data_IF_631448846005
#
_entry.id   IF_631448846005
#
_cell.length_a   1.000
_cell.length_b   1.000
_cell.length_c   1.000
_cell.angle_alpha   90.00
_cell.angle_beta   90.00
_cell.angle_gamma   90.00
#
_symmetry.space_group_name_H-M   'P 1'
#
loop_
_entity.id
_entity.type
_entity.pdbx_description
1 polymer ?
#
# COMPACT_ATOMS: atom_id res chain seq x y z
N UNK A 1 -36.57 -45.58 -20.12
CA UNK A 1 -37.42 -45.30 -19.94
C UNK A 1 -38.04 -44.57 -19.42
N UNK A 2 -38.62 -43.23 -19.94
CA UNK A 2 -39.52 -42.00 -20.44
C UNK A 2 -39.99 -42.10 -19.12
N UNK A 3 -40.95 -40.85 -18.87
CA UNK A 3 -40.95 -39.57 -18.32
C UNK A 3 -41.53 -38.68 -17.26
N UNK A 4 -41.67 -37.64 -17.56
CA UNK A 4 -42.81 -36.57 -16.47
C UNK A 4 -42.19 -35.17 -15.73
N UNK A 5 -42.14 -34.17 -16.84
CA UNK A 5 -43.08 -33.60 -17.19
C UNK A 5 -44.18 -33.02 -16.44
N UNK A 6 -44.04 -30.98 -16.29
CA UNK A 6 -45.50 -30.53 -15.61
C UNK A 6 -44.76 -29.72 -14.34
N UNK A 7 -44.90 -28.76 -13.90
CA UNK A 7 -45.66 -27.81 -14.72
C UNK A 7 -45.50 -26.63 -13.99
N UNK A 8 -45.60 -25.33 -15.20
CA UNK A 8 -45.89 -23.94 -15.05
C UNK A 8 -46.61 -23.41 -14.17
N UNK A 9 -46.88 -22.41 -13.33
CA UNK A 9 -47.66 -21.87 -12.90
C UNK A 9 -47.20 -20.30 -12.41
N UNK A 10 -47.42 -19.15 -13.74
CA UNK A 10 -47.17 -17.68 -13.21
C UNK A 10 -48.33 -17.44 -13.00
N UNK A 11 -48.67 -15.60 -12.61
CA UNK A 11 -49.08 -15.05 -11.55
C UNK A 11 -50.66 -14.79 -11.44
N UNK A 12 -51.40 -13.86 -10.53
CA UNK A 12 -51.76 -12.85 -10.87
C UNK A 12 -51.75 -11.66 -10.57
N UNK A 13 -51.41 -10.21 -11.35
CA UNK A 13 -51.19 -9.48 -11.01
C UNK A 13 -52.68 -8.90 -10.17
N UNK A 14 -52.18 -7.67 -8.78
CA UNK A 14 -53.72 -7.03 -8.93
C UNK A 14 -53.46 -5.18 -9.04
N UNK A 15 -53.97 -4.83 -9.33
CA UNK A 15 -54.22 -3.39 -9.40
C UNK A 15 -55.34 -3.35 -8.06
N UNK A 16 -55.16 -1.71 -7.75
CA UNK A 16 -56.09 -1.09 -7.16
C UNK A 16 -55.14 -0.06 -6.02
N UNK A 17 -55.20 1.30 -6.12
CA UNK A 17 -56.29 1.69 -6.04
C UNK A 17 -55.86 3.50 -6.10
N UNK A 18 -56.56 4.22 -7.35
CA UNK A 18 -55.85 5.99 -7.04
C UNK A 18 -56.46 6.69 -5.62
N UNK A 19 -55.93 7.17 -4.83
CA UNK A 19 -56.06 8.33 -4.15
C UNK A 19 -55.56 9.76 -4.31
N UNK A 20 -56.54 10.64 -5.30
CA UNK A 20 -56.02 11.92 -5.35
C UNK A 20 -56.36 12.73 -4.32
N UNK A 21 -55.33 13.33 -4.00
CA UNK A 21 -55.79 14.75 -2.79
C UNK A 21 -54.91 15.47 -3.23
N UNK A 22 -55.44 16.57 -4.15
CA UNK A 22 -54.96 18.01 -3.90
C UNK A 22 -54.78 18.60 -2.71
N UNK A 23 -53.85 19.23 -2.51
CA UNK A 23 -53.88 20.64 -1.25
C UNK A 23 -52.63 21.17 -1.55
N UNK A 24 -52.44 22.51 -2.24
CA UNK A 24 -51.23 23.81 -1.31
C UNK A 24 -49.98 23.52 -2.09
N UNK A 25 -49.99 24.62 -3.15
CA UNK A 25 -48.99 25.04 -3.77
C UNK A 25 -48.61 26.39 -2.54
N UNK A 26 -47.47 26.00 -2.17
CA UNK A 26 -46.32 27.20 -1.21
C UNK A 26 -45.40 27.47 -1.97
N UNK A 27 -45.24 29.37 -2.09
CA UNK A 27 -44.62 29.44 -3.59
C UNK A 27 -43.18 28.98 -2.95
N UNK A 28 -42.34 28.72 -4.08
CA UNK A 28 -40.51 28.44 -3.93
C UNK A 28 -39.90 30.14 -3.47
N UNK A 29 -38.78 30.10 -2.36
CA UNK A 29 -38.85 31.16 -1.60
C UNK A 29 -37.26 31.41 -3.15
N UNK A 30 -37.25 32.69 -3.28
CA UNK A 30 -36.31 33.56 -4.71
C UNK A 30 -34.95 32.67 -4.41
N UNK A 31 -34.42 32.23 -5.45
CA UNK A 31 -33.41 31.78 -5.76
C UNK A 31 -32.19 32.92 -5.86
N UNK A 32 -31.22 32.47 -4.86
CA UNK A 32 -30.17 32.71 -4.29
C UNK A 32 -29.29 32.53 -5.77
N UNK A 33 -28.75 33.57 -6.09
CA UNK A 33 -27.65 33.71 -7.61
C UNK A 33 -26.18 32.48 -7.61
N UNK A 34 -26.28 32.13 -8.21
CA UNK A 34 -25.06 30.90 -8.32
C UNK A 34 -23.98 31.52 -8.21
N UNK A 35 -23.51 30.74 -7.06
CA UNK A 35 -21.92 31.11 -6.77
C UNK A 35 -21.47 30.63 -7.81
N UNK A 36 -19.65 31.33 -8.20
CA UNK A 36 -19.00 31.30 -9.61
C UNK A 36 -18.62 29.88 -8.91
N UNK A 37 -18.50 29.19 -10.16
CA UNK A 37 -18.01 27.88 -10.26
C UNK A 37 -16.61 27.91 -9.33
N UNK A 38 -16.32 27.78 -8.26
CA UNK A 38 -14.70 27.28 -8.20
C UNK A 38 -14.09 26.12 -8.88
N UNK A 39 -13.48 26.11 -9.75
CA UNK A 39 -12.55 25.22 -10.87
C UNK A 39 -11.80 24.26 -9.56
N UNK A 40 -12.31 23.62 -9.56
CA UNK A 40 -11.72 22.67 -8.24
C UNK A 40 -10.86 21.56 -9.20
N UNK A 41 -9.85 21.92 -9.74
CA UNK A 41 -8.24 21.06 -9.94
C UNK A 41 -8.58 19.59 -9.48
N UNK A 42 -8.95 18.40 -9.75
CA UNK A 42 -8.38 17.91 -8.81
C UNK A 42 -7.71 17.30 -8.03
N UNK A 43 -8.12 17.95 -7.02
CA UNK A 43 -6.57 17.51 -6.22
C UNK A 43 -5.91 16.00 -6.61
N UNK A 44 -4.58 16.03 -6.50
CA UNK A 44 -4.43 14.32 -6.49
C UNK A 44 -4.53 13.49 -4.92
N UNK A 45 -4.90 12.86 -5.29
CA UNK A 45 -5.58 12.56 -3.57
C UNK A 45 -4.20 12.12 -2.49
N UNK A 46 -4.03 13.09 -1.68
CA UNK A 46 -2.90 13.35 -0.88
C UNK A 46 -3.06 12.13 -0.06
N UNK A 47 -2.47 10.73 -0.39
CA UNK A 47 -2.26 9.64 -0.02
C UNK A 47 -1.49 9.92 1.36
N UNK A 48 -2.00 9.30 2.22
CA UNK A 48 -1.75 9.70 3.63
C UNK A 48 -0.78 8.47 3.70
N UNK A 49 0.58 8.98 4.18
CA UNK A 49 1.70 8.14 3.95
C UNK A 49 1.47 6.53 5.43
N UNK A 50 0.57 6.69 6.45
CA UNK A 50 0.27 5.41 6.82
C UNK A 50 -0.22 4.27 6.17
N UNK A 51 0.21 3.24 6.60
CA UNK A 51 1.03 2.39 7.49
C UNK A 51 3.24 2.59 7.53
N UNK A 52 3.18 3.15 6.28
CA UNK A 52 5.02 3.35 5.81
C UNK A 52 5.10 4.28 7.69
N UNK A 53 6.07 4.06 7.80
CA UNK A 53 7.18 4.95 8.87
C UNK A 53 7.58 6.42 8.55
N UNK A 54 7.00 6.72 9.59
CA UNK A 54 7.49 8.26 8.82
C UNK A 54 8.92 8.94 8.45
N UNK A 55 9.58 7.71 8.30
CA UNK A 55 10.82 7.67 7.86
C UNK A 55 11.51 6.19 7.49
N UNK A 56 12.04 5.76 6.14
CA UNK A 56 12.82 4.56 5.93
C UNK A 56 14.41 5.13 5.59
N UNK A 57 14.39 6.41 6.24
CA UNK A 57 16.02 6.45 6.21
C UNK A 57 16.49 5.69 7.09
N UNK A 58 17.90 5.21 6.41
CA UNK A 58 18.57 4.31 8.01
C UNK A 58 20.04 5.20 7.76
N UNK A 59 20.86 5.18 9.52
CA UNK A 59 21.67 6.42 9.45
C UNK A 59 23.22 5.12 9.58
N UNK A 60 22.93 3.72 9.70
CA UNK A 60 24.07 2.91 9.52
C UNK A 60 24.68 2.18 8.42
N UNK A 61 25.28 1.48 8.77
CA UNK A 61 25.99 0.92 7.40
C UNK A 61 25.03 0.06 7.24
N UNK A 62 23.99 -0.50 7.40
CA UNK A 62 23.32 -1.97 7.55
C UNK A 62 21.63 -1.53 8.21
N UNK A 63 20.57 -1.84 7.53
CA UNK A 63 18.80 -1.63 7.71
C UNK A 63 18.52 -2.98 7.70
N UNK A 64 17.57 -2.83 8.96
CA UNK A 64 16.14 -3.82 8.33
C UNK A 64 14.82 -2.93 8.41
N UNK A 65 13.89 -3.80 7.82
CA UNK A 65 12.33 -3.35 7.60
C UNK A 65 11.69 -4.54 7.73
N UNK A 66 11.24 -4.66 9.00
CA UNK A 66 10.30 -5.76 9.24
C UNK A 66 8.55 -5.55 8.87
N UNK A 67 7.99 -6.24 8.04
CA UNK A 67 6.83 -5.77 7.74
C UNK A 67 6.03 -7.45 7.78
N UNK A 68 4.67 -7.50 8.82
CA UNK A 68 3.67 -7.87 8.53
C UNK A 68 3.10 -7.49 8.19
N UNK A 69 1.77 -8.41 7.27
CA UNK A 69 1.01 -8.31 5.99
C UNK A 69 -0.26 -9.56 6.26
N UNK A 70 -1.16 -8.60 6.49
CA UNK A 70 -2.61 -9.30 6.51
C UNK A 70 -2.66 -11.11 5.86
N UNK A 71 -3.01 -12.15 5.43
CA UNK A 71 -2.53 -13.34 4.71
C UNK A 71 -3.81 -12.91 3.86
N UNK A 72 -4.35 -12.30 4.03
CA UNK A 72 -5.29 -11.93 2.66
C UNK A 72 -5.07 -10.70 1.62
N UNK A 73 -4.18 -10.18 2.19
CA UNK A 73 -3.46 -9.16 1.02
C UNK A 73 -2.12 -9.62 0.96
N UNK A 74 -1.19 -10.89 1.30
CA UNK A 74 -0.17 -11.01 0.91
C UNK A 74 0.25 -10.84 -0.81
N UNK A 75 -0.55 -11.33 -1.30
CA UNK A 75 -0.71 -11.29 -2.61
C UNK A 75 -0.70 -9.91 -3.68
N UNK A 76 -1.79 -9.05 -2.92
CA UNK A 76 -1.62 -7.82 -3.25
C UNK A 76 -0.42 -6.85 -2.97
N UNK A 77 0.01 -7.12 -1.31
CA UNK A 77 1.96 -6.20 -1.18
C UNK A 77 2.55 -7.06 -2.31
N UNK A 78 2.91 -8.65 -2.41
CA UNK A 78 3.57 -8.91 -3.58
C UNK A 78 3.85 -8.19 -4.90
N UNK A 79 2.73 -8.27 -5.36
CA UNK A 79 2.45 -6.91 -6.50
C UNK A 79 2.62 -5.65 -6.53
N UNK A 80 2.56 -5.36 -5.50
CA UNK A 80 3.32 -4.15 -5.49
C UNK A 80 4.77 -3.90 -5.62
N UNK A 81 5.25 -5.04 -4.77
CA UNK A 81 6.99 -4.97 -4.42
C UNK A 81 7.38 -5.51 -6.08
N UNK A 82 6.32 -6.49 -6.54
CA UNK A 82 7.12 -6.48 -8.11
C UNK A 82 7.30 -5.14 -9.10
N UNK A 83 6.01 -4.68 -8.94
CA UNK A 83 6.00 -3.31 -9.70
C UNK A 83 6.80 -2.24 -9.07
N UNK A 84 7.09 -2.45 -8.11
CA UNK A 84 8.17 -1.53 -7.58
C UNK A 84 10.05 -1.88 -8.20
N UNK A 85 10.09 -3.29 -7.88
CA UNK A 85 11.05 -3.83 -8.60
C UNK A 85 11.60 -3.74 -9.86
N UNK A 86 10.30 -3.46 -10.89
CA UNK A 86 10.55 -3.80 -12.41
C UNK A 86 10.96 -1.95 -12.45
N UNK A 87 10.23 -1.13 -11.70
CA UNK A 87 10.36 0.23 -11.55
C UNK A 87 11.83 0.58 -11.70
N UNK A 88 12.63 -0.08 -10.36
CA UNK A 88 14.15 0.58 -9.84
C UNK A 88 14.79 -0.40 -10.74
N UNK A 89 14.66 -1.02 -11.57
CA UNK A 89 15.36 -1.97 -12.74
C UNK A 89 15.76 -1.30 -14.01
N UNK A 90 14.78 -0.51 -14.00
CA UNK A 90 15.01 0.45 -15.24
C UNK A 90 15.37 1.99 -15.20
N UNK A 91 15.61 2.30 -14.05
CA UNK A 91 15.69 3.95 -13.27
C UNK A 91 17.33 4.06 -13.57
N UNK A 92 17.86 4.95 -14.16
CA UNK A 92 18.95 5.02 -13.87
C UNK A 92 19.37 6.30 -13.28
N UNK A 93 18.72 6.88 -12.06
CA UNK A 93 19.47 7.32 -10.82
C UNK A 93 20.26 7.10 -10.42
N UNK A 94 21.55 7.69 -10.55
CA UNK A 94 22.33 6.83 -9.50
C UNK A 94 22.22 6.55 -8.21
N UNK A 95 21.52 7.38 -7.32
CA UNK A 95 21.16 7.11 -5.73
C UNK A 95 20.28 5.65 -5.54
N UNK A 96 19.30 5.92 -6.87
CA UNK A 96 18.39 4.72 -6.71
C UNK A 96 19.00 3.08 -6.88
N UNK A 97 19.89 3.49 -8.13
CA UNK A 97 20.43 1.93 -8.32
C UNK A 97 21.52 1.68 -7.12
N UNK A 98 22.16 2.71 -6.70
CA UNK A 98 22.95 1.98 -5.19
C UNK A 98 22.09 1.26 -4.23
N UNK A 99 20.83 2.59 -3.91
CA UNK A 99 20.10 1.24 -3.15
C UNK A 99 19.50 -0.14 -3.88
N UNK A 100 19.09 0.05 -4.79
CA UNK A 100 18.28 -0.93 -5.36
C UNK A 100 19.56 -2.28 -4.95
N UNK A 101 20.73 -2.19 -5.16
CA UNK A 101 21.77 -2.75 -5.30
C UNK A 101 22.23 -3.23 -4.25
N UNK A 102 21.95 -2.92 -3.22
CA UNK A 102 21.68 -3.46 -1.94
C UNK A 102 20.86 -3.63 -0.97
N UNK A 103 19.44 -3.65 -1.59
CA UNK A 103 17.91 -3.71 -0.81
C UNK A 103 17.84 -5.45 -1.67
N UNK A 104 17.07 -6.29 -0.24
CA UNK A 104 16.92 -7.60 -0.40
C UNK A 104 15.31 -7.73 0.22
N UNK A 105 14.42 -8.41 -0.56
CA UNK A 105 13.52 -8.58 0.36
C UNK A 105 13.30 -10.35 0.69
N UNK A 106 12.58 -10.54 1.67
CA UNK A 106 12.88 -11.76 2.02
C UNK A 106 10.95 -12.00 2.42
N UNK A 107 10.66 -13.13 2.00
CA UNK A 107 9.68 -13.60 3.07
C UNK A 107 9.75 -14.63 4.23
N UNK A 108 9.52 -14.72 5.06
CA UNK A 108 9.15 -15.88 6.30
C UNK A 108 8.63 -17.37 5.47
N UNK A 109 9.03 -17.85 6.18
CA UNK A 109 8.60 -19.56 6.00
C UNK A 109 7.14 -19.58 6.73
N UNK A 110 7.42 -19.22 8.23
CA UNK A 110 6.46 -18.88 9.05
C UNK A 110 5.51 -17.93 9.02
N UNK A 111 4.40 -17.99 9.25
CA UNK A 111 3.92 -16.69 10.42
C UNK A 111 4.36 -15.61 11.49
N UNK A 112 4.13 -14.90 11.77
CA UNK A 112 3.88 -14.31 12.97
C UNK A 112 3.01 -15.10 14.04
N UNK A 113 2.96 -14.49 15.70
CA UNK A 113 2.10 -15.41 16.43
C UNK A 113 0.63 -14.70 16.36
N UNK A 114 0.61 -14.17 15.38
CA UNK A 114 -1.24 -13.58 14.91
C UNK A 114 -1.53 -14.31 14.04
N UNK A 115 -0.80 -14.82 12.89
CA UNK A 115 -0.78 -15.67 11.59
C UNK A 115 -0.50 -14.59 10.42
N UNK A 116 0.09 -13.40 10.16
CA UNK A 116 0.61 -12.44 9.85
C UNK A 116 1.94 -13.09 8.32
N UNK A 117 1.49 -12.82 7.42
CA UNK A 117 3.19 -13.08 6.27
C UNK A 117 4.04 -12.03 6.74
N UNK A 118 5.30 -12.43 7.38
CA UNK A 118 6.12 -11.72 7.58
C UNK A 118 7.13 -11.42 6.53
N UNK A 119 7.49 -10.10 6.18
CA UNK A 119 8.51 -9.71 4.52
C UNK A 119 9.63 -9.02 5.68
N UNK A 120 11.15 -9.31 5.27
CA UNK A 120 12.56 -8.50 5.81
C UNK A 120 12.69 -8.27 4.96
N UNK A 121 12.93 -6.62 5.15
CA UNK A 121 14.03 -6.24 3.71
C UNK A 121 15.20 -5.50 4.19
N UNK A 122 15.71 -6.06 3.59
CA UNK A 122 17.23 -5.80 4.24
C UNK A 122 17.98 -5.02 3.17
N UNK A 123 18.46 -3.95 3.82
CA UNK A 123 19.50 -3.21 3.14
C UNK A 123 20.50 -2.85 3.50
N UNK A 124 21.70 -3.34 2.50
CA UNK A 124 23.22 -3.74 2.98
C UNK A 124 23.81 -3.48 1.31
N UNK A 125 24.78 -2.68 1.12
CA UNK A 125 24.84 -1.70 2.15
C UNK A 125 23.49 -0.52 2.53
N UNK A 126 23.51 0.59 3.04
CA UNK A 126 22.51 1.40 3.25
C UNK A 126 22.71 2.27 2.01
N UNK A 127 22.75 3.53 1.59
CA UNK A 127 22.43 5.02 1.22
C UNK A 127 22.25 5.76 1.89
N UNK A 128 22.88 6.83 2.61
CA UNK A 128 22.36 7.96 3.01
C UNK A 128 22.15 8.81 2.62
N UNK A 129 20.72 9.08 3.30
CA UNK A 129 20.02 10.14 2.86
C UNK A 129 18.18 9.54 1.90
N UNK A 130 18.97 8.52 1.73
CA UNK A 130 17.75 7.71 1.11
C UNK A 130 16.79 7.04 1.65
N UNK A 131 15.46 7.37 0.80
CA UNK A 131 14.16 6.86 1.55
C UNK A 131 13.58 5.75 0.83
N UNK A 132 13.78 4.68 1.65
CA UNK A 132 13.26 3.07 1.33
C UNK A 132 11.71 3.02 1.13
N UNK A 133 10.98 3.69 1.44
CA UNK A 133 9.38 3.74 1.55
C UNK A 133 8.97 3.28 0.10
N UNK A 134 8.36 2.07 -0.33
CA UNK A 134 8.20 1.15 -1.28
C UNK A 134 6.59 2.67 -2.11
N UNK A 135 6.14 3.09 -1.33
CA UNK A 135 4.93 4.41 -1.72
C UNK A 135 5.30 5.59 -2.29
N UNK A 136 6.75 6.26 -1.81
CA UNK A 136 6.94 7.37 -2.03
C UNK A 136 8.01 7.30 -3.64
N UNK A 137 7.99 5.86 -3.54
CA UNK A 137 9.55 5.37 -4.96
C UNK A 137 8.46 5.09 -5.97
N UNK A 138 7.45 4.45 -5.81
CA UNK A 138 6.47 4.11 -6.79
C UNK A 138 5.48 5.53 -7.42
N UNK A 139 5.47 6.10 -6.45
CA UNK A 139 4.77 7.94 -7.20
C UNK A 139 5.82 8.43 -7.34
N UNK A 140 7.40 8.31 -7.50
CA UNK A 140 8.33 9.12 -8.44
C UNK A 140 8.32 8.71 -9.33
N UNK A 141 8.36 7.00 -9.88
CA UNK A 141 8.90 6.38 -10.47
C UNK A 141 8.00 6.05 -11.52
N UNK A 142 6.29 6.11 -11.53
CA UNK A 142 5.17 5.67 -12.17
C UNK A 142 4.66 6.68 -12.57
N UNK A 143 4.54 7.45 -13.41
CA UNK A 143 3.90 8.31 -13.99
C UNK A 143 2.40 8.62 -13.77
N UNK A 144 1.85 7.17 -14.45
CA UNK A 144 0.65 6.71 -14.14
C UNK A 144 0.73 5.67 -13.51
N UNK A 145 -0.06 5.82 -12.14
CA UNK A 145 0.54 5.08 -10.64
C UNK A 145 -1.14 4.30 -10.73
N UNK A 146 -1.54 2.68 -10.75
CA UNK A 146 -2.82 2.53 -10.82
C UNK A 146 -3.26 3.29 -9.71
N UNK A 147 -4.77 3.55 -9.61
CA UNK A 147 -5.26 4.46 -7.95
C UNK A 147 -5.40 3.03 -6.91
N UNK A 148 -5.73 2.29 -7.59
CA UNK A 148 -5.56 1.14 -6.44
C UNK A 148 -4.62 0.17 -5.89
N UNK A 149 -3.41 0.96 -6.64
CA UNK A 149 -1.94 0.30 -6.41
C UNK A 149 -1.93 0.50 -4.27
N UNK A 150 -1.55 1.66 -4.43
CA UNK A 150 -0.87 2.43 -3.45
C UNK A 150 -2.11 1.77 -2.08
N UNK A 151 -3.62 2.10 -2.35
CA UNK A 151 -4.37 1.81 -1.55
C UNK A 151 -4.35 0.13 -0.34
N UNK A 152 -3.87 -0.86 -1.76
CA UNK A 152 -3.85 -1.96 -1.77
C UNK A 152 -2.60 -2.33 -0.88
N UNK A 153 -1.53 -1.69 -0.99
CA UNK A 153 -0.29 -1.50 -0.09
C UNK A 153 -0.04 -1.13 1.38
N UNK A 154 -1.09 -0.23 1.18
CA UNK A 154 -1.38 0.42 2.88
C UNK A 154 -2.37 -0.44 3.26
N UNK A 155 -3.62 -0.69 2.71
CA UNK A 155 -4.44 -1.64 3.13
C UNK A 155 -3.63 -2.82 3.79
N UNK A 156 -2.76 -3.59 2.70
CA UNK A 156 -1.88 -5.14 3.51
C UNK A 156 -1.34 -5.02 4.41
N UNK A 157 -1.07 -4.21 5.76
CA UNK A 157 -0.45 -4.01 6.17
C UNK A 157 -1.12 -4.43 7.60
N UNK A 158 -0.61 -5.34 8.70
CA UNK A 158 -1.46 -5.63 9.54
C UNK A 158 -1.14 -4.77 11.22
N UNK A 159 0.09 -4.43 10.70
CA UNK A 159 0.98 -3.01 11.89
C UNK A 159 2.00 -2.72 10.72
N UNK A 160 2.06 -1.57 11.49
CA UNK A 160 3.13 -0.21 10.86
C UNK A 160 4.41 -1.36 11.19
N UNK A 161 5.20 -0.86 9.96
CA UNK A 161 6.64 -1.67 9.82
C UNK A 161 7.63 -1.15 11.22
N UNK A 162 8.59 -2.18 10.79
CA UNK A 162 9.32 -1.79 12.48
C UNK A 162 11.17 -1.69 11.44
N UNK A 163 11.63 -0.95 12.21
CA UNK A 163 13.01 -0.04 11.42
C UNK A 163 13.79 -0.48 12.56
N UNK A 164 15.04 -1.00 12.27
CA UNK A 164 16.19 -1.25 13.06
C UNK A 164 17.61 -0.78 12.04
N UNK A 165 18.66 0.29 12.21
CA UNK A 165 19.76 0.28 12.01
C UNK A 165 20.57 -0.88 12.92
N UNK A 166 21.76 -1.28 11.51
CA UNK A 166 22.47 -2.02 12.01
C UNK A 166 23.43 -1.98 11.87
N UNK A 167 24.57 -2.62 12.89
CA UNK A 167 25.77 -1.98 13.13
C UNK A 167 26.59 -3.35 13.44
N UNK A 168 27.70 -3.89 12.52
CA UNK A 168 28.44 -5.35 12.48
C UNK A 168 29.66 -5.46 13.61
N UNK A 169 28.78 -6.60 14.46
CA UNK A 169 29.23 -6.02 15.82
C UNK A 169 30.35 -7.31 15.52
N UNK A 170 30.06 -8.26 14.96
CA UNK A 170 31.27 -9.48 14.62
C UNK A 170 30.93 -10.00 13.30
N UNK A 171 31.98 -10.60 12.59
CA UNK A 171 32.24 -11.29 11.16
C UNK A 171 32.58 -12.52 11.84
N UNK A 172 31.96 -13.81 11.31
CA UNK A 172 32.34 -15.15 12.11
C UNK A 172 33.65 -15.49 11.20
N UNK A 173 34.30 -15.58 10.17
CA UNK A 173 34.89 -15.78 9.31
C UNK A 173 36.03 -14.37 9.58
N UNK A 174 36.44 -13.52 9.99
CA UNK A 174 37.14 -13.01 10.18
C UNK A 174 37.74 -12.93 11.23
N UNK A 175 38.58 -12.71 11.77
CA UNK A 175 39.75 -12.16 13.10
C UNK A 175 39.23 -11.21 13.81
N UNK A 176 38.80 -11.72 15.09
CA UNK A 176 38.46 -10.42 16.27
C UNK A 176 39.44 -9.30 15.82
N UNK A 177 38.83 -7.69 16.13
CA UNK A 177 39.49 -6.65 15.76
C UNK A 177 40.27 -6.70 16.96
N UNK A 178 41.42 -6.12 16.99
CA UNK A 178 41.98 -5.71 18.20
C UNK A 178 40.73 -4.69 19.31
N UNK A 179 41.10 -4.90 20.50
CA UNK A 179 40.36 -3.98 21.46
C UNK A 179 41.02 -2.28 20.99
N UNK A 180 39.93 -1.45 20.98
CA UNK A 180 39.81 0.04 21.06
C UNK A 180 40.89 0.45 21.55
N UNK A 181 41.79 1.26 21.91
CA UNK A 181 42.95 1.65 22.74
C UNK A 181 42.00 2.88 23.72
N UNK A 182 41.96 2.88 24.91
CA UNK A 182 41.36 3.32 25.54
C UNK A 182 42.39 4.36 25.50
N UNK A 183 41.46 5.60 25.26
CA UNK A 183 41.81 7.15 25.23
C UNK A 183 41.79 7.81 26.56
#
# INVERSE_FOLDING_TARGET
MRPGVHGRDAPPLSLFFASFLLLSQAAPPPSSPPSPAQNVTPAKPVVDPTPDPASAHFTADAGILLVAIKPAAAADYESVIATLQEAMSKDADPTRVAAAKGWRIYKAAEPDAKGNTLYVHVMTPTVTGFDYRPSLLLDELIKELPPDLLTKYQDAFAMPPSKLNLTEFAHMSVAPLPPKPKG
#
